data_IF_756190031952
#
_entry.id   IF_756190031952
#
_cell.length_a   1.000
_cell.length_b   1.000
_cell.length_c   1.000
_cell.angle_alpha   90.00
_cell.angle_beta   90.00
_cell.angle_gamma   90.00
#
_symmetry.space_group_name_H-M   'P 1'
#
loop_
_entity.id
_entity.type
_entity.pdbx_description
1 polymer ?
#
# COMPACT_ATOMS: atom_id res chain seq x y z
N UNK A 1 -12.35 3.47 -3.14
CA UNK A 1 -11.76 4.60 -4.12
C UNK A 1 -11.92 5.32 -4.77
N UNK A 2 -11.43 6.43 -5.15
CA UNK A 2 -12.32 7.59 -5.77
C UNK A 2 -11.85 7.31 -7.12
N UNK A 3 -11.32 6.54 -7.44
CA UNK A 3 -10.53 6.59 -8.94
C UNK A 3 -11.44 5.63 -9.80
N UNK A 4 -11.40 5.98 -10.93
CA UNK A 4 -12.07 5.04 -12.10
C UNK A 4 -11.05 4.24 -12.88
N UNK A 5 -11.93 3.16 -13.48
CA UNK A 5 -10.88 2.07 -14.01
C UNK A 5 -9.94 2.28 -14.87
N UNK A 6 -10.07 3.75 -15.44
CA UNK A 6 -9.27 3.95 -16.88
C UNK A 6 -8.06 4.80 -16.64
N UNK A 7 -8.24 5.42 -15.09
CA UNK A 7 -6.94 6.41 -14.36
C UNK A 7 -5.93 5.11 -14.18
N UNK A 8 -4.66 6.20 -13.95
CA UNK A 8 -3.56 5.32 -14.33
C UNK A 8 -3.02 5.60 -12.91
N UNK A 9 -2.52 4.42 -12.60
CA UNK A 9 -1.45 4.50 -11.16
C UNK A 9 -0.48 3.77 -11.20
N UNK A 10 0.53 4.12 -9.81
CA UNK A 10 1.56 3.23 -9.81
C UNK A 10 0.89 2.49 -8.73
N UNK A 11 1.19 1.09 -9.03
CA UNK A 11 0.83 -0.14 -8.21
C UNK A 11 1.95 -0.69 -7.11
N UNK A 12 2.54 -0.66 -6.25
CA UNK A 12 3.28 -1.66 -5.48
C UNK A 12 2.42 -2.56 -5.08
N UNK A 13 3.10 -3.69 -5.08
CA UNK A 13 2.32 -5.20 -3.97
C UNK A 13 3.73 -5.92 -3.09
N UNK A 14 3.37 -5.88 -1.99
CA UNK A 14 3.92 -6.36 -1.17
C UNK A 14 3.23 -7.82 -0.40
N UNK A 15 3.62 -8.48 -0.68
CA UNK A 15 3.24 -9.93 0.68
C UNK A 15 4.24 -10.02 1.60
N UNK A 16 3.55 -10.41 3.02
CA UNK A 16 4.39 -10.29 4.08
C UNK A 16 3.78 -12.04 4.85
N UNK A 17 4.41 -12.48 5.54
CA UNK A 17 4.69 -13.61 6.40
C UNK A 17 5.13 -13.63 8.05
N UNK A 18 4.74 -14.15 8.70
CA UNK A 18 5.17 -14.56 10.16
C UNK A 18 3.49 -14.90 11.04
N UNK A 19 3.40 -13.86 11.68
CA UNK A 19 1.89 -14.33 12.56
C UNK A 19 0.72 -14.88 11.28
N UNK A 20 0.84 -14.21 10.40
CA UNK A 20 0.00 -14.41 9.37
C UNK A 20 0.44 -14.01 8.20
N UNK A 21 0.10 -13.97 7.24
CA UNK A 21 0.14 -14.03 5.79
C UNK A 21 -1.06 -13.06 5.04
N UNK A 22 -0.23 -12.78 4.20
CA UNK A 22 -1.20 -11.83 3.30
C UNK A 22 -0.52 -10.78 2.31
N UNK A 23 -1.52 -9.54 1.66
CA UNK A 23 -0.70 -8.66 0.81
C UNK A 23 -1.09 -7.26 1.23
N UNK A 24 -0.18 -6.35 1.21
CA UNK A 24 -0.26 -5.35 0.90
C UNK A 24 -0.51 -4.75 -0.28
N UNK A 25 -1.59 -3.57 -0.56
CA UNK A 25 -1.04 -3.09 -2.29
C UNK A 25 -1.16 -1.96 -2.21
N UNK A 26 -0.06 -1.05 -2.71
CA UNK A 26 -0.18 0.19 -2.01
C UNK A 26 -0.10 1.13 -3.77
N UNK A 27 -1.27 1.83 -4.04
CA UNK A 27 -1.45 2.38 -5.28
C UNK A 27 -1.43 4.25 -4.95
N UNK A 28 -0.34 4.70 -6.30
CA UNK A 28 -0.44 6.07 -5.77
C UNK A 28 -1.00 6.97 -7.27
N UNK A 29 -1.62 7.51 -7.44
CA UNK A 29 -2.29 8.47 -8.68
C UNK A 29 -1.29 8.88 -9.47
N UNK A 30 -1.52 8.62 -10.77
CA UNK A 30 -0.10 9.22 -11.62
C UNK A 30 0.40 10.26 -11.17
N UNK A 31 -0.46 11.23 -10.96
CA UNK A 31 0.29 12.93 -10.56
C UNK A 31 1.19 12.69 -9.09
N UNK A 32 0.54 12.10 -8.02
CA UNK A 32 1.30 11.87 -6.47
C UNK A 32 2.45 10.80 -6.93
N UNK A 33 2.61 10.21 -8.04
CA UNK A 33 3.52 8.90 -8.40
C UNK A 33 4.92 9.57 -8.91
N UNK A 34 4.73 10.40 -10.10
CA UNK A 34 5.29 11.71 -10.57
C UNK A 34 6.25 12.66 -9.46
N UNK A 35 5.47 13.30 -8.75
CA UNK A 35 5.95 14.12 -8.05
C UNK A 35 7.21 13.27 -6.78
N UNK A 36 6.24 11.99 -6.46
CA UNK A 36 7.13 11.49 -5.54
C UNK A 36 8.47 10.56 -6.16
N UNK A 37 8.37 10.83 -7.46
CA UNK A 37 9.90 10.62 -8.19
C UNK A 37 10.59 11.48 -8.10
N UNK A 38 9.86 12.43 -8.61
CA UNK A 38 10.62 13.90 -8.58
C UNK A 38 11.38 13.96 -7.30
N UNK A 39 10.63 13.91 -5.76
CA UNK A 39 11.12 14.48 -4.52
C UNK A 39 12.39 13.03 -4.11
N UNK A 40 12.15 12.25 -4.56
CA UNK A 40 13.09 10.72 -3.87
C UNK A 40 14.51 11.36 -4.80
N UNK A 41 14.29 11.83 -5.72
CA UNK A 41 15.35 12.13 -7.01
C UNK A 41 15.89 13.31 -6.64
N UNK A 42 15.49 14.27 -5.75
CA UNK A 42 15.93 15.46 -5.79
C UNK A 42 15.82 16.25 -6.85
N UNK A 43 14.82 16.17 -7.82
CA UNK A 43 14.56 16.80 -8.68
C UNK A 43 13.53 18.05 -8.78
N UNK A 44 13.06 18.99 -9.50
CA UNK A 44 12.47 19.75 -8.90
C UNK A 44 10.57 18.96 -9.73
N UNK A 45 10.05 19.09 -8.90
CA UNK A 45 8.47 18.72 -8.83
C UNK A 45 7.52 19.01 -10.11
N UNK A 46 6.55 17.95 -11.01
CA UNK A 46 7.06 18.04 -12.19
C UNK A 46 7.81 17.89 -13.50
N UNK A 47 9.03 17.43 -12.85
CA UNK A 47 10.36 17.20 -14.17
C UNK A 47 9.45 15.46 -15.13
N UNK A 48 9.59 14.98 -14.17
CA UNK A 48 8.80 13.46 -14.33
C UNK A 48 7.18 13.31 -14.74
N UNK A 49 7.50 12.82 -15.90
CA UNK A 49 6.27 12.59 -17.18
C UNK A 49 5.78 11.26 -16.94
N UNK A 50 7.02 10.51 -16.89
CA UNK A 50 6.31 8.95 -17.04
C UNK A 50 7.38 8.52 -16.32
N UNK A 51 6.48 7.15 -15.68
CA UNK A 51 7.86 5.91 -15.54
C UNK A 51 7.76 5.12 -16.19
N UNK A 52 9.28 5.68 -16.92
CA UNK A 52 10.20 4.78 -17.84
C UNK A 52 11.43 4.29 -17.46
N UNK A 53 12.11 4.77 -16.52
CA UNK A 53 13.27 4.53 -16.43
C UNK A 53 13.02 3.49 -15.05
N UNK A 54 14.31 2.00 -14.60
CA UNK A 54 14.34 1.62 -13.23
C UNK A 54 14.46 2.50 -12.00
N UNK A 55 14.97 3.53 -12.47
CA UNK A 55 15.21 4.71 -11.36
C UNK A 55 13.99 5.31 -10.89
N UNK A 56 13.06 5.96 -11.56
CA UNK A 56 11.71 5.81 -10.80
C UNK A 56 10.78 4.92 -10.36
N UNK A 57 10.95 3.95 -10.75
CA UNK A 57 10.06 2.77 -10.34
C UNK A 57 10.61 2.19 -9.28
N UNK A 58 12.20 2.09 -8.96
CA UNK A 58 12.92 1.98 -7.82
C UNK A 58 12.37 2.80 -6.83
N UNK A 59 12.71 4.38 -6.86
CA UNK A 59 12.30 5.49 -5.76
C UNK A 59 10.74 5.11 -5.43
N UNK A 60 9.79 4.61 -6.33
CA UNK A 60 8.44 4.44 -5.81
C UNK A 60 8.35 3.25 -5.19
N UNK A 61 8.83 2.11 -5.33
CA UNK A 61 9.48 0.93 -4.94
C UNK A 61 9.87 1.22 -3.65
N UNK A 62 10.79 2.09 -3.05
CA UNK A 62 11.29 2.24 -1.61
C UNK A 62 10.22 2.74 -0.99
N UNK A 63 9.52 3.63 -1.40
CA UNK A 63 8.28 5.02 -0.98
C UNK A 63 7.13 3.43 -0.18
N UNK A 64 7.50 2.20 -1.31
CA UNK A 64 5.95 1.39 -0.89
C UNK A 64 6.79 0.49 0.14
N UNK A 65 8.03 0.38 -0.13
CA UNK A 65 8.38 -0.92 1.28
C UNK A 65 8.86 0.33 2.79
N UNK A 66 8.75 1.59 2.88
CA UNK A 66 8.68 2.22 3.52
C UNK A 66 7.22 2.16 4.48
N UNK A 67 6.80 2.34 3.42
CA UNK A 67 5.05 2.26 4.09
C UNK A 67 4.50 1.01 4.15
N UNK A 68 4.91 0.13 3.55
CA UNK A 68 4.60 -1.60 3.95
C UNK A 68 5.16 -1.65 5.26
N UNK A 69 6.42 -1.09 5.70
CA UNK A 69 7.23 -1.40 7.15
C UNK A 69 6.82 -0.98 8.16
N UNK A 70 6.61 0.61 7.64
CA UNK A 70 5.68 1.25 8.89
C UNK A 70 4.30 0.39 9.24
N UNK A 71 4.04 -0.06 8.25
CA UNK A 71 2.26 -0.80 9.06
C UNK A 71 2.34 -1.77 9.71
N UNK A 72 3.55 -3.06 9.23
CA UNK A 72 3.80 -4.20 9.42
C UNK A 72 4.17 -4.08 11.08
N UNK A 73 5.31 -2.80 11.17
CA UNK A 73 5.89 -2.73 12.42
C UNK A 73 4.77 -2.03 13.54
N UNK A 74 3.63 -1.26 12.78
CA UNK A 74 2.59 -0.46 13.78
C UNK A 74 1.57 -1.50 14.29
N UNK A 75 1.37 -2.49 13.29
CA UNK A 75 0.63 -3.36 13.40
C UNK A 75 1.16 -4.86 14.26
N UNK A 76 2.63 -4.91 14.35
CA UNK A 76 3.20 -6.10 15.08
C UNK A 76 3.09 -5.09 16.98
N UNK A 77 3.52 -3.52 16.84
CA UNK A 77 3.16 -3.54 18.07
C UNK A 77 2.14 -3.25 18.58
N UNK A 78 1.41 -3.02 17.79
CA UNK A 78 -0.15 -2.92 18.66
C UNK A 78 -0.71 -4.21 18.53
N UNK A 79 -0.79 -5.32 17.88
CA UNK A 79 -1.21 -6.58 17.81
C UNK A 79 -0.20 -7.47 18.89
N UNK A 80 0.90 -7.24 19.02
CA UNK A 80 2.38 -8.01 18.99
C UNK A 80 2.42 -9.56 18.58
N UNK A 81 2.83 -8.91 17.22
CA UNK A 81 2.94 -9.57 16.43
C UNK A 81 3.70 -9.90 15.50
N UNK A 82 4.49 -10.22 14.56
CA UNK A 82 5.88 -10.32 13.84
C UNK A 82 5.06 -10.36 12.14
N UNK A 83 5.61 -9.38 11.71
CA UNK A 83 4.97 -9.37 10.16
C UNK A 83 6.86 -9.29 9.39
N UNK A 84 6.38 -10.13 8.17
CA UNK A 84 8.38 -9.46 7.58
C UNK A 84 7.69 -9.56 6.32
N UNK A 85 8.10 -8.19 5.48
CA UNK A 85 7.20 -7.98 4.52
C UNK A 85 7.97 -8.70 3.20
N UNK A 86 7.79 -9.24 2.26
CA UNK A 86 8.79 -9.52 1.28
C UNK A 86 9.23 -8.25 0.24
N UNK A 87 10.02 -8.60 -0.42
CA UNK A 87 10.06 -7.36 -1.59
C UNK A 87 9.14 -6.80 -2.38
N UNK A 88 9.14 -5.71 -2.82
CA UNK A 88 8.42 -5.41 -3.66
C UNK A 88 7.88 -5.39 -5.10
N UNK A 89 7.28 -5.92 -5.77
CA UNK A 89 6.68 -5.66 -7.11
C UNK A 89 6.13 -4.70 -7.83
N UNK A 90 6.10 -4.25 -8.69
CA UNK A 90 6.14 -2.56 -9.24
C UNK A 90 5.11 -3.05 -10.57
N UNK A 91 4.18 -2.18 -10.87
CA UNK A 91 3.24 -1.96 -11.65
C UNK A 91 3.20 -0.69 -12.50
N UNK A 92 2.85 -0.32 -12.86
CA UNK A 92 2.37 0.98 -13.42
C UNK A 92 0.87 0.82 -15.28
N UNK A 93 -0.47 1.31 -14.42
CA UNK A 93 -1.01 0.91 -15.29
C UNK A 93 -3.19 1.28 -14.54
N UNK A 94 -3.35 1.19 -15.31
CA UNK A 94 -5.00 1.60 -15.52
C UNK A 94 -5.29 0.49 -14.16
N UNK A 95 -6.27 1.63 -12.97
CA UNK A 95 -6.86 1.36 -11.47
C UNK A 95 -7.55 -0.10 -12.02
N UNK A 96 -8.40 -0.76 -13.20
CA UNK A 96 -9.09 -1.82 -13.42
C UNK A 96 -8.12 -2.68 -14.08
N UNK A 97 -7.10 -2.89 -14.18
CA UNK A 97 -6.04 -3.94 -14.27
C UNK A 97 -5.15 -4.13 -13.24
N UNK A 98 -4.77 -2.95 -12.35
CA UNK A 98 -3.77 -3.06 -11.31
C UNK A 98 -5.15 -3.83 -10.19
N UNK A 99 -6.49 -3.51 -9.96
CA UNK A 99 -6.97 -4.42 -9.06
C UNK A 99 -7.42 -5.98 -9.34
N UNK A 100 -7.70 -5.88 -10.99
CA UNK A 100 -7.56 -7.24 -11.82
C UNK A 100 -6.63 -8.37 -11.07
N UNK A 101 -5.25 -8.02 -11.50
CA UNK A 101 -4.16 -8.44 -11.29
C UNK A 101 -3.87 -8.98 -9.51
N UNK A 102 -4.20 -7.47 -8.86
CA UNK A 102 -4.43 -7.69 -7.53
C UNK A 102 -5.08 -8.43 -6.77
N UNK A 103 -6.40 -9.22 -7.63
CA UNK A 103 -7.36 -10.22 -7.29
C UNK A 103 -7.16 -11.49 -8.02
N UNK A 104 -5.42 -11.48 -8.69
CA UNK A 104 -4.88 -12.95 -9.42
C UNK A 104 -4.10 -13.26 -8.71
N UNK A 105 -2.73 -12.47 -8.46
CA UNK A 105 -1.75 -13.10 -8.05
C UNK A 105 -2.11 -13.77 -6.78
N UNK A 106 -2.31 -12.89 -5.50
CA UNK A 106 -2.61 -13.12 -4.21
C UNK A 106 -3.70 -14.08 -3.69
N UNK A 107 -5.04 -14.43 -5.00
CA UNK A 107 -6.19 -14.61 -4.48
C UNK A 107 -6.50 -16.02 -5.38
N UNK A 108 -5.56 -16.75 -5.48
CA UNK A 108 -5.91 -18.06 -5.46
C UNK A 108 -6.05 -18.83 -3.67
N UNK A 109 -7.54 -19.59 -4.12
CA UNK A 109 -8.71 -19.01 -4.48
C UNK A 109 -9.60 -18.64 -3.12
N UNK A 110 -9.78 -18.04 -3.42
CA UNK A 110 -11.88 -17.44 -2.52
C UNK A 110 -11.33 -17.26 -1.04
N UNK A 111 -10.61 -17.18 -0.53
CA UNK A 111 -10.53 -17.02 1.19
C UNK A 111 -11.02 -16.13 1.46
N UNK A 112 -10.53 -14.34 1.09
CA UNK A 112 -10.45 -13.00 1.42
C UNK A 112 -11.93 -12.45 1.49
N UNK A 113 -12.78 -12.07 2.29
CA UNK A 113 -14.46 -11.75 1.48
C UNK A 113 -14.37 -9.77 1.81
N UNK A 114 -12.89 -9.59 2.32
CA UNK A 114 -12.80 -8.01 3.02
C UNK A 114 -11.91 -7.44 2.66
N UNK A 115 -11.84 -5.89 2.11
CA UNK A 115 -10.43 -5.18 2.09
C UNK A 115 -10.47 -4.21 3.04
N UNK A 116 -9.43 -4.21 3.73
CA UNK A 116 -9.55 -2.77 4.67
C UNK A 116 -8.38 -1.57 3.28
N UNK A 117 -9.26 -0.62 3.79
CA UNK A 117 -8.73 0.54 2.36
C UNK A 117 -8.28 1.86 3.26
N UNK A 118 -6.89 2.06 3.25
CA UNK A 118 -6.36 3.31 3.67
C UNK A 118 -5.90 4.42 3.14
N UNK A 119 -6.76 5.59 3.54
CA UNK A 119 -6.42 6.52 1.87
C UNK A 119 -5.04 7.34 2.85
N UNK A 120 -3.81 7.64 2.44
CA UNK A 120 -2.88 7.87 2.65
C UNK A 120 -2.40 9.34 1.85
N UNK A 121 -2.26 10.23 3.01
CA UNK A 121 -1.90 12.11 2.58
C UNK A 121 -0.05 11.60 3.03
N UNK A 122 0.67 12.40 2.94
CA UNK A 122 1.88 12.85 2.13
C UNK A 122 1.90 14.39 2.32
N UNK A 123 2.71 14.63 2.97
CA UNK A 123 3.06 16.03 2.79
C UNK A 123 4.56 16.34 2.92
N UNK A 124 5.51 17.19 2.07
CA UNK A 124 6.35 17.28 2.01
C UNK A 124 7.12 18.63 2.96
N UNK A 125 8.24 19.47 2.59
CA UNK A 125 8.61 20.33 3.60
C UNK A 125 8.45 21.70 2.69
N UNK A 126 7.64 21.72 2.06
CA UNK A 126 7.02 22.82 1.31
C UNK A 126 5.86 22.68 1.28
N UNK A 127 5.35 22.35 2.32
CA UNK A 127 3.65 21.99 1.91
C UNK A 127 2.63 21.11 1.26
N UNK A 128 3.45 20.46 0.08
CA UNK A 128 2.73 20.04 -0.97
C UNK A 128 2.49 18.87 -0.55
N UNK A 129 0.78 18.54 -1.15
CA UNK A 129 0.58 17.51 -0.83
C UNK A 129 0.46 16.05 -1.82
N UNK A 130 0.41 14.79 -1.81
CA UNK A 130 0.78 13.60 -2.21
C UNK A 130 -0.55 12.63 -2.17
N UNK A 131 -1.17 12.37 -2.36
CA UNK A 131 -2.04 11.00 -2.43
C UNK A 131 -2.00 9.68 -2.46
N UNK A 132 -1.92 8.86 -1.58
CA UNK A 132 -2.05 7.63 -2.15
C UNK A 132 -3.14 6.62 -1.34
N UNK A 133 -3.22 5.37 -1.78
CA UNK A 133 -4.34 4.24 -0.52
C UNK A 133 -3.47 2.77 -0.35
N UNK A 134 -3.22 2.60 0.54
CA UNK A 134 -2.85 1.27 1.36
C UNK A 134 -4.17 0.25 1.33
N UNK A 135 -4.00 -0.76 0.44
CA UNK A 135 -5.11 -1.84 0.22
C UNK A 135 -4.52 -3.03 1.16
N UNK A 136 -5.35 -3.67 2.37
CA UNK A 136 -5.16 -4.38 3.23
C UNK A 136 -5.93 -5.60 2.89
N UNK A 137 -5.40 -6.88 2.21
CA UNK A 137 -5.78 -7.89 2.19
C UNK A 137 -5.57 -8.85 3.26
N UNK A 138 -6.33 -9.08 4.61
CA UNK A 138 -6.23 -9.85 5.56
C UNK A 138 -6.96 -11.63 4.87
N UNK A 139 -6.44 -12.50 5.29
CA UNK A 139 -7.07 -13.46 5.58
C UNK A 139 -8.72 -13.50 6.80
N UNK A 140 -9.45 -13.78 6.48
CA UNK A 140 -10.63 -14.15 7.05
C UNK A 140 -10.53 -14.08 8.75
N UNK A 141 -9.59 -15.09 9.34
CA UNK A 141 -9.31 -15.22 10.26
C UNK A 141 -8.04 -14.10 11.06
N UNK A 142 -7.28 -13.49 10.14
CA UNK A 142 -6.32 -12.22 11.15
C UNK A 142 -7.60 -10.80 11.12
N UNK A 143 -8.56 -11.14 9.94
CA UNK A 143 -9.44 -9.57 10.07
C UNK A 143 -10.39 -9.87 11.33
N UNK A 144 -11.40 -11.32 11.95
CA UNK A 144 -12.01 -11.61 12.94
C UNK A 144 -11.16 -11.53 14.30
N UNK A 145 -9.63 -11.59 14.34
CA UNK A 145 -8.67 -11.37 15.01
C UNK A 145 -8.61 -10.21 15.78
N UNK A 146 -7.98 -9.05 14.43
CA UNK A 146 -7.99 -7.98 14.51
C UNK A 146 -8.89 -7.11 15.25
N UNK A 147 -10.34 -7.81 14.47
CA UNK A 147 -11.51 -6.83 15.29
C UNK A 147 -11.88 -7.04 16.43
N UNK A 148 -11.80 -8.23 17.31
CA UNK A 148 -11.53 -9.04 18.22
C UNK A 148 -10.69 -8.19 19.44
N UNK A 149 -9.67 -7.97 18.94
CA UNK A 149 -8.37 -7.13 19.52
C UNK A 149 -9.30 -5.62 19.97
N UNK A 150 -9.09 -5.38 18.85
CA UNK A 150 -10.12 -3.73 19.01
C UNK A 150 -11.05 -3.63 19.70
N UNK A 151 -11.96 -4.90 19.82
CA UNK A 151 -13.15 -4.71 20.96
C UNK A 151 -12.70 -4.58 22.07
N UNK A 152 -12.11 -5.64 22.51
CA UNK A 152 -11.14 -5.35 23.99
C UNK A 152 -10.59 -4.35 24.18
N UNK A 153 -9.87 -3.75 23.54
CA UNK A 153 -9.52 -2.39 23.89
C UNK A 153 -10.47 -1.17 23.96
N UNK A 154 -10.80 -1.24 22.65
CA UNK A 154 -12.41 -0.34 23.80
C UNK A 154 -12.78 -0.43 24.80
N UNK A 155 -13.21 -1.75 25.21
CA UNK A 155 -13.81 -1.67 26.26
C UNK A 155 -13.17 -1.60 27.47
N UNK A 156 -11.41 -1.48 27.22
CA UNK A 156 -10.16 -1.20 28.30
C UNK A 156 -10.15 0.35 28.63
N UNK A 157 -11.12 1.30 27.47
CA UNK A 157 -11.05 2.77 27.73
C UNK A 157 -12.46 3.13 28.53
N UNK A 158 -13.33 2.67 28.15
CA UNK A 158 -14.93 2.89 28.71
C UNK A 158 -14.81 2.48 30.71
#
# INVERSE_FOLDING_TARGET
MPYRAEEIVAGILIGFEGSFSGYIYILFPEHSAFQLADLLRCRMIGETKSIETEMEESALMETGNILASAFCDATADFLHFSLVPSPPSFAFDMVGAMIEYALIEPFRPRETEHVILFECAFQDSEERDFFGYLLFFPHPSTLQWILSLLEKKLSEIR
#
